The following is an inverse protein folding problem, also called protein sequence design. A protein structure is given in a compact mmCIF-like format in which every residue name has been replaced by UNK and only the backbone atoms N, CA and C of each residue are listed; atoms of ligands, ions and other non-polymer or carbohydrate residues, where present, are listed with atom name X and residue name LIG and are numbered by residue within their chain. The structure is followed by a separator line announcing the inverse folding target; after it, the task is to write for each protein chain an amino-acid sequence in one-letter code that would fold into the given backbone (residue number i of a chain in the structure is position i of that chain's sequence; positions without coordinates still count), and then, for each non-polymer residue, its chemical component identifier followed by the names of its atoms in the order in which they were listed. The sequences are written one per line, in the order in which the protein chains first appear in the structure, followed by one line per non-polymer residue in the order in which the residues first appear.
data_IF_982455329303
#
_entry.id   IF_982455329303
#
_cell.length_a   1.000
_cell.length_b   1.000
_cell.length_c   1.000
_cell.angle_alpha   90.00
_cell.angle_beta   90.00
_cell.angle_gamma   90.00
#
_symmetry.space_group_name_H-M   'P 1'
#
loop_
_entity.id
_entity.type
_entity.pdbx_description
1 polymer ?
#
# COMPACT_ATOMS: atom_id res chain seq x y z
N UNK A 1 -55.50 3.45 -15.80
CA UNK A 1 -56.37 3.52 -14.36
C UNK A 1 -56.07 2.43 -13.94
N UNK A 2 -56.08 1.46 -12.99
CA UNK A 2 -54.64 2.27 -12.35
C UNK A 2 -53.13 0.95 -11.11
N UNK A 3 -52.32 1.04 -11.67
CA UNK A 3 -51.39 1.33 -10.73
C UNK A 3 -52.08 0.97 -9.07
N UNK A 4 -51.24 -0.11 -8.84
CA UNK A 4 -50.59 -0.31 -7.70
C UNK A 4 -50.24 -1.26 -7.06
N UNK A 5 -49.24 -2.27 -7.08
CA UNK A 5 -48.77 -2.61 -5.47
C UNK A 5 -46.69 -2.82 -6.06
N UNK A 6 -46.70 -1.53 -6.24
CA UNK A 6 -45.15 -1.73 -6.16
C UNK A 6 -45.02 -1.76 -4.31
N UNK A 7 -44.83 -2.63 -3.91
CA UNK A 7 -45.00 -2.53 -2.50
C UNK A 7 -43.62 -1.82 -2.00
N UNK A 8 -43.53 -0.67 -1.00
CA UNK A 8 -42.66 0.44 -0.81
C UNK A 8 -41.98 -0.40 0.24
N UNK A 9 -40.67 -1.10 -0.13
CA UNK A 9 -39.79 -1.19 0.97
C UNK A 9 -39.64 0.04 1.66
N UNK A 10 -40.04 -0.16 3.16
CA UNK A 10 -39.87 0.86 4.50
C UNK A 10 -38.51 1.29 3.81
N UNK A 11 -38.02 2.21 3.87
CA UNK A 11 -36.83 3.22 4.22
C UNK A 11 -36.09 2.72 6.01
N UNK A 12 -36.67 1.92 6.26
CA UNK A 12 -35.76 1.23 7.67
C UNK A 12 -34.53 0.35 7.36
N UNK A 13 -32.96 0.70 7.41
CA UNK A 13 -31.98 -0.25 7.82
C UNK A 13 -31.24 -0.62 6.29
N UNK A 14 -31.16 0.94 5.53
CA UNK A 14 -30.18 0.39 4.53
C UNK A 14 -29.08 0.06 5.12
N UNK A 15 -28.84 -1.26 4.80
CA UNK A 15 -27.14 -2.40 5.18
C UNK A 15 -26.26 -1.14 4.15
N UNK A 16 -25.55 -0.49 4.84
CA UNK A 16 -23.96 0.23 4.65
C UNK A 16 -22.72 -0.39 4.82
N UNK A 17 -21.94 -1.05 3.41
CA UNK A 17 -20.60 -1.72 3.88
C UNK A 17 -19.52 -0.81 3.88
N UNK A 18 -18.69 -0.15 5.03
CA UNK A 18 -18.00 0.65 4.75
C UNK A 18 -16.59 -0.07 4.95
N UNK A 19 -15.34 0.36 4.70
CA UNK A 19 -14.58 -0.38 5.10
C UNK A 19 -13.06 0.46 4.45
N UNK A 20 -12.03 0.44 5.36
CA UNK A 20 -10.99 1.12 5.21
C UNK A 20 -9.95 0.60 5.27
N UNK A 21 -9.06 0.78 4.72
CA UNK A 21 -7.88 0.19 4.38
C UNK A 21 -6.61 1.65 4.58
N UNK A 22 -5.47 1.59 5.39
CA UNK A 22 -4.80 2.30 5.41
C UNK A 22 -3.06 2.55 4.55
N UNK A 23 -2.42 3.61 4.44
CA UNK A 23 -1.33 3.76 4.16
C UNK A 23 -0.39 3.03 4.54
N UNK A 24 0.89 2.07 3.83
CA UNK A 24 1.85 1.31 4.72
C UNK A 24 3.26 2.06 4.18
N UNK A 25 3.86 2.03 5.40
CA UNK A 25 5.54 2.36 5.20
C UNK A 25 6.28 0.65 4.68
N UNK A 26 6.34 0.66 3.81
CA UNK A 26 7.89 -0.66 3.29
C UNK A 26 9.03 0.13 4.45
N UNK A 27 8.93 -0.81 5.69
CA UNK A 27 9.94 -0.42 6.33
C UNK A 27 11.46 -1.23 5.80
N UNK A 28 11.61 -2.70 5.56
CA UNK A 28 13.25 -3.18 5.39
C UNK A 28 12.96 -4.28 3.94
N UNK A 29 13.72 -4.34 2.83
CA UNK A 29 13.35 -5.75 2.58
C UNK A 29 12.80 -4.80 1.04
N UNK A 30 12.60 -3.89 0.97
CA UNK A 30 11.85 -3.10 -0.40
C UNK A 30 12.85 -2.66 -1.34
N UNK A 31 12.81 -3.20 -2.59
CA UNK A 31 11.56 -3.35 -3.03
C UNK A 31 12.04 -5.11 -3.52
N UNK A 32 12.22 -5.83 -2.84
CA UNK A 32 12.97 -7.56 -3.06
C UNK A 32 11.37 -8.18 -3.20
N UNK A 33 10.57 -7.66 -2.43
CA UNK A 33 8.68 -8.48 -3.05
C UNK A 33 8.77 -8.90 -4.43
N UNK A 34 9.25 -8.19 -5.09
CA UNK A 34 9.02 -8.46 -6.47
C UNK A 34 9.87 -9.52 -7.27
N UNK A 35 10.95 -10.10 -6.55
CA UNK A 35 12.15 -10.68 -6.77
C UNK A 35 12.51 -11.86 -6.07
N UNK A 36 11.15 -12.52 -4.85
CA UNK A 36 11.33 -13.81 -4.41
C UNK A 36 11.87 -13.22 -3.05
N UNK A 37 11.91 -12.37 -2.42
CA UNK A 37 12.77 -11.58 -1.68
C UNK A 37 11.46 -11.73 -0.10
N UNK A 38 12.12 -11.11 1.01
CA UNK A 38 11.80 -11.00 2.21
C UNK A 38 11.55 -9.14 2.12
N UNK A 39 10.19 -8.96 3.23
CA UNK A 39 10.22 -7.66 3.98
C UNK A 39 9.67 -7.80 4.91
N UNK A 40 9.35 -6.41 5.84
CA UNK A 40 9.07 -5.99 6.86
C UNK A 40 8.00 -4.58 6.56
N UNK A 41 6.79 -4.58 6.78
CA UNK A 41 5.95 -3.31 6.47
C UNK A 41 5.02 -3.35 7.50
N UNK A 42 4.66 -1.96 7.63
CA UNK A 42 3.58 -1.93 8.61
C UNK A 42 2.50 -0.58 8.41
N UNK A 43 1.37 -0.75 8.43
CA UNK A 43 0.76 0.89 8.18
C UNK A 43 0.51 1.78 9.39
N UNK A 44 -0.27 2.56 8.33
CA UNK A 44 -0.07 4.23 9.27
C UNK A 44 -1.13 4.29 9.47
N UNK A 45 -1.84 4.97 10.52
CA UNK A 45 -3.00 5.97 10.75
C UNK A 45 -2.77 7.28 10.21
N UNK A 46 -1.69 7.98 9.51
CA UNK A 46 -2.26 9.25 9.08
C UNK A 46 -2.62 9.08 8.07
N UNK A 47 -3.05 8.26 6.84
CA UNK A 47 -3.72 8.22 5.81
C UNK A 47 -4.57 7.00 5.48
N UNK A 48 -5.30 7.09 4.72
CA UNK A 48 -6.60 6.13 4.71
C UNK A 48 -6.89 6.12 3.51
N UNK A 49 -7.85 5.12 2.95
CA UNK A 49 -8.67 5.04 1.71
C UNK A 49 -9.50 4.21 2.40
N UNK A 50 -10.95 5.05 2.24
CA UNK A 50 -12.19 3.70 2.54
C UNK A 50 -13.18 3.31 0.94
N UNK A 51 -13.78 2.33 1.10
CA UNK A 51 -14.58 2.34 0.01
C UNK A 51 -16.10 1.86 0.84
N UNK A 52 -17.26 2.30 0.08
CA UNK A 52 -18.89 1.92 0.85
C UNK A 52 -19.59 1.57 -0.49
N UNK A 53 -19.83 0.53 0.10
CA UNK A 53 -21.44 -0.36 -0.81
C UNK A 53 -22.54 -0.32 -0.41
N UNK A 54 -23.48 0.14 -1.29
CA UNK A 54 -24.59 -0.07 -0.23
C UNK A 54 -25.62 -1.11 -1.59
N UNK A 55 -26.68 -1.49 -1.12
CA UNK A 55 -27.59 -2.01 -2.19
C UNK A 55 -28.34 -1.27 -3.07
N UNK A 56 -28.63 -1.31 -4.45
CA UNK A 56 -29.45 -0.45 -5.68
C UNK A 56 -29.85 -1.29 -6.20
N UNK A 57 -30.44 -0.29 -7.52
CA UNK A 57 -30.89 -1.28 -8.46
C UNK A 57 -30.21 -1.51 -9.53
N UNK A 58 -29.72 -0.62 -9.66
CA UNK A 58 -28.15 -0.70 -10.64
C UNK A 58 -26.73 -0.98 -10.29
N UNK A 59 -26.48 -1.45 -10.76
CA UNK A 59 -24.54 -1.61 -10.39
C UNK A 59 -23.86 -0.22 -10.78
N UNK A 60 -23.73 0.77 -9.75
CA UNK A 60 -22.99 1.68 -10.26
C UNK A 60 -21.77 1.74 -9.61
N UNK A 61 -20.83 2.24 -9.88
CA UNK A 61 -19.19 3.02 -9.52
C UNK A 61 -19.28 4.35 -9.60
N UNK A 62 -19.84 5.06 -8.61
CA UNK A 62 -19.78 6.27 -8.09
C UNK A 62 -18.28 6.69 -8.48
N UNK A 63 -17.87 8.08 -9.09
CA UNK A 63 -16.50 8.36 -9.91
C UNK A 63 -16.30 9.23 -8.46
N UNK A 64 -15.64 9.36 -8.08
CA UNK A 64 -14.93 10.50 -6.74
C UNK A 64 -14.85 12.02 -7.13
N UNK A 65 -15.44 13.02 -6.65
CA UNK A 65 -15.66 14.46 -7.37
C UNK A 65 -14.37 15.24 -7.26
N UNK A 66 -13.26 14.63 -7.16
CA UNK A 66 -12.23 15.58 -7.11
C UNK A 66 -10.90 14.30 -8.10
N UNK A 67 -11.14 12.96 -7.99
CA UNK A 67 -9.82 12.27 -7.96
C UNK A 67 -10.17 11.95 -9.53
N UNK A 68 -11.55 11.77 -9.96
CA UNK A 68 -12.62 11.03 -11.11
C UNK A 68 -12.91 12.44 -11.50
N UNK A 69 -12.57 13.37 -12.05
CA UNK A 69 -12.78 15.01 -11.99
C UNK A 69 -13.29 14.65 -13.76
N UNK A 70 -14.41 14.37 -14.46
CA UNK A 70 -14.65 14.74 -15.71
C UNK A 70 -15.35 15.78 -16.62
N UNK A 71 -15.40 17.20 -15.41
CA UNK A 71 -16.50 18.27 -15.62
C UNK A 71 -15.30 19.37 -14.85
N UNK A 72 -14.94 20.53 -15.77
CA UNK A 72 -13.90 21.30 -15.61
C UNK A 72 -14.68 22.53 -16.34
N UNK A 73 -14.31 23.92 -15.63
CA UNK A 73 -14.56 25.03 -15.78
C UNK A 73 -13.83 25.49 -17.20
N UNK A 74 -13.12 25.31 -17.60
CA UNK A 74 -12.24 25.70 -18.68
C UNK A 74 -11.15 24.71 -19.28
N UNK A 75 -10.60 25.26 -20.15
CA UNK A 75 -9.89 24.49 -20.91
C UNK A 75 -8.04 24.01 -19.93
N UNK A 76 -8.16 25.58 -19.55
CA UNK A 76 -6.65 25.33 -18.97
C UNK A 76 -6.94 24.73 -17.59
N UNK A 77 -8.19 24.82 -16.58
CA UNK A 77 -8.49 24.05 -15.66
C UNK A 77 -8.38 22.82 -16.00
N UNK A 78 -8.81 22.48 -16.89
CA UNK A 78 -8.48 20.86 -17.50
C UNK A 78 -6.67 20.33 -17.65
N UNK A 79 -6.31 21.47 -18.38
CA UNK A 79 -4.43 21.09 -18.60
C UNK A 79 -3.89 21.12 -17.39
N UNK A 80 -3.85 22.41 -16.58
CA UNK A 80 -3.46 22.21 -15.45
C UNK A 80 -3.96 21.50 -14.12
N UNK A 81 -5.15 20.76 -14.08
CA UNK A 81 -4.98 19.45 -13.22
C UNK A 81 -4.46 18.22 -13.84
N UNK A 82 -4.69 18.11 -15.38
CA UNK A 82 -4.06 17.36 -15.85
C UNK A 82 -2.71 17.34 -16.15
N UNK A 83 -1.71 18.35 -15.54
CA UNK A 83 -0.47 18.51 -15.51
C UNK A 83 -0.36 18.37 -14.17
N UNK A 84 -0.87 18.32 -13.11
CA UNK A 84 -0.41 17.70 -11.69
C UNK A 84 -0.77 17.00 -11.57
N UNK A 85 -1.99 16.24 -11.92
CA UNK A 85 -2.69 15.09 -11.09
C UNK A 85 -2.78 13.83 -11.85
N UNK A 86 -2.29 14.03 -13.16
CA UNK A 86 -2.45 13.39 -14.44
C UNK A 86 -4.08 12.75 -14.63
N UNK A 87 -4.23 12.05 -15.59
CA UNK A 87 -5.52 11.23 -16.72
C UNK A 87 -6.25 10.60 -15.84
N UNK A 88 -5.90 9.86 -14.46
CA UNK A 88 -6.35 8.80 -14.12
C UNK A 88 -6.80 8.85 -12.60
N UNK A 89 -8.38 8.65 -12.09
CA UNK A 89 -8.86 8.29 -10.67
C UNK A 89 -8.77 6.74 -10.23
N UNK A 90 -9.27 6.89 -9.08
CA UNK A 90 -10.08 5.61 -8.94
C UNK A 90 -11.32 4.68 -8.69
N UNK A 91 -11.60 5.09 -10.19
CA UNK A 91 -12.59 4.80 -10.58
C UNK A 91 -12.32 2.95 -11.25
N UNK A 92 -11.28 3.18 -11.74
CA UNK A 92 -10.52 2.32 -12.96
C UNK A 92 -10.09 1.08 -11.76
N UNK A 93 -9.47 1.37 -10.70
CA UNK A 93 -8.92 0.43 -9.62
C UNK A 93 -10.03 -0.39 -9.13
N UNK A 94 -11.11 0.30 -8.50
CA UNK A 94 -12.43 -0.03 -8.06
C UNK A 94 -12.62 -1.13 -9.54
N UNK A 95 -13.27 -0.66 -10.57
CA UNK A 95 -13.75 -1.68 -12.15
C UNK A 95 -13.40 -3.05 -12.07
N UNK A 96 -11.66 -2.70 -11.79
CA UNK A 96 -10.81 -3.57 -11.59
C UNK A 96 -10.61 -5.00 -11.00
N UNK A 97 -11.10 -4.58 -9.55
CA UNK A 97 -11.36 -5.74 -8.45
C UNK A 97 -12.57 -6.19 -8.65
N UNK A 98 -13.50 -5.44 -9.16
CA UNK A 98 -14.79 -6.24 -9.10
C UNK A 98 -14.87 -7.00 -10.17
N UNK A 99 -14.27 -7.09 -11.84
CA UNK A 99 -13.73 -7.84 -12.54
C UNK A 99 -13.10 -8.71 -11.69
N UNK A 100 -11.88 -8.77 -11.56
CA UNK A 100 -10.77 -10.03 -10.48
C UNK A 100 -11.94 -10.63 -9.86
N UNK A 101 -12.60 -10.30 -8.80
CA UNK A 101 -13.35 -10.76 -7.57
C UNK A 101 -14.00 -11.75 -7.96
N UNK A 102 -15.26 -11.32 -9.05
CA UNK A 102 -16.19 -12.40 -10.04
C UNK A 102 -15.64 -13.33 -10.62
N UNK A 103 -14.61 -12.97 -11.50
CA UNK A 103 -13.58 -14.21 -11.75
C UNK A 103 -13.42 -15.01 -10.80
N UNK A 104 -12.69 -14.84 -9.92
CA UNK A 104 -12.40 -15.59 -8.72
C UNK A 104 -13.07 -16.09 -8.01
N UNK A 105 -14.50 -15.47 -7.84
CA UNK A 105 -15.52 -16.33 -7.45
C UNK A 105 -16.24 -17.55 -8.42
N UNK A 106 -16.19 -17.37 -9.65
CA UNK A 106 -16.29 -17.76 -10.82
C UNK A 106 -15.61 -19.18 -10.90
N UNK A 107 -14.06 -18.87 -10.55
CA UNK A 107 -13.37 -20.23 -11.43
C UNK A 107 -13.22 -20.85 -9.46
N UNK A 108 -13.41 -20.65 -8.49
CA UNK A 108 -13.55 -21.29 -7.41
C UNK A 108 -14.85 -22.26 -7.15
N UNK A 109 -15.67 -21.89 -7.52
CA UNK A 109 -17.52 -22.09 -7.42
C UNK A 109 -18.19 -21.47 -6.33
N UNK A 110 -17.61 -20.47 -6.11
CA UNK A 110 -18.10 -19.36 -4.78
C UNK A 110 -19.23 -18.89 -5.31
N UNK A 111 -20.55 -19.48 -4.97
CA UNK A 111 -21.94 -18.44 -5.48
C UNK A 111 -22.04 -17.06 -4.98
N UNK A 112 -22.48 -15.83 -5.78
CA UNK A 112 -22.85 -14.96 -5.35
C UNK A 112 -24.00 -14.83 -6.03
N UNK A 113 -24.67 -13.85 -4.90
CA UNK A 113 -26.20 -13.51 -5.20
C UNK A 113 -26.44 -12.20 -6.53
N UNK A 114 -27.72 -12.43 -6.88
CA UNK A 114 -27.79 -11.38 -8.33
C UNK A 114 -28.23 -9.88 -7.70
N UNK A 115 -28.10 -9.46 -6.20
CA UNK A 115 -28.18 -7.70 -6.23
C UNK A 115 -27.31 -7.13 -6.87
N UNK A 116 -27.62 -6.08 -6.89
CA UNK A 116 -26.43 -4.79 -7.42
C UNK A 116 -26.31 -4.23 -6.38
N UNK A 117 -25.05 -2.94 -6.53
CA UNK A 117 -24.44 -2.37 -5.23
C UNK A 117 -24.39 -0.93 -6.25
N UNK A 118 -24.31 0.15 -5.19
CA UNK A 118 -23.60 1.78 -5.71
C UNK A 118 -21.79 1.16 -4.45
N UNK A 119 -21.12 1.48 -5.66
CA UNK A 119 -19.67 1.37 -4.72
C UNK A 119 -18.61 2.65 -4.68
N UNK A 120 -17.76 3.37 -3.95
CA UNK A 120 -17.63 4.64 -4.10
C UNK A 120 -16.36 4.54 -3.58
N UNK A 121 -15.60 5.20 -3.71
CA UNK A 121 -14.44 5.24 -2.83
C UNK A 121 -14.28 6.43 -2.01
N UNK A 122 -13.27 7.02 -1.34
CA UNK A 122 -12.75 8.38 -0.85
C UNK A 122 -11.35 7.96 -0.37
N UNK A 123 -10.10 8.88 -0.28
CA UNK A 123 -8.87 8.99 0.09
C UNK A 123 -8.41 10.45 0.63
N UNK A 124 -7.52 10.36 1.73
CA UNK A 124 -6.69 11.44 2.11
C UNK A 124 -5.14 11.36 1.87
N UNK A 125 -4.68 9.58 1.15
CA UNK A 125 -3.04 9.59 0.95
C UNK A 125 -2.95 10.54 -0.07
N UNK A 126 -2.09 10.57 -0.13
CA UNK A 126 -1.58 11.75 -0.84
C UNK A 126 -0.62 11.02 -2.35
N UNK A 127 -1.06 11.53 -3.31
CA UNK A 127 -0.80 11.10 -4.85
C UNK A 127 0.70 10.73 -4.91
N UNK A 128 0.89 9.60 -5.57
CA UNK A 128 2.65 9.46 -5.29
C UNK A 128 3.20 9.78 -4.87
N UNK A 129 3.37 9.68 -3.25
CA UNK A 129 4.05 9.32 -2.53
C UNK A 129 4.71 8.12 -1.78
N UNK A 130 4.26 7.06 -2.72
CA UNK A 130 5.04 5.95 -2.18
C UNK A 130 4.31 5.19 -0.77
N UNK A 131 3.10 5.64 -0.48
CA UNK A 131 1.92 4.97 0.66
C UNK A 131 0.94 4.06 0.14
N UNK A 132 1.18 3.66 -0.74
CA UNK A 132 0.28 2.49 -0.99
C UNK A 132 -1.68 3.07 -1.28
N UNK A 133 -1.22 4.18 -2.20
CA UNK A 133 -2.90 4.78 -2.21
C UNK A 133 -3.60 3.83 -2.83
N UNK A 134 -3.17 3.63 -4.37
CA UNK A 134 -3.84 2.46 -5.60
C UNK A 134 -4.07 1.01 -4.53
N UNK A 135 -3.23 0.09 -3.92
CA UNK A 135 -3.56 -1.18 -3.09
C UNK A 135 -4.75 -0.76 -2.27
N UNK A 136 -4.47 0.50 -1.48
CA UNK A 136 -5.76 0.94 -0.21
C UNK A 136 -7.28 0.85 -0.75
N UNK A 137 -7.42 1.58 -2.19
CA UNK A 137 -8.48 1.87 -2.67
C UNK A 137 -8.96 0.51 -3.78
N UNK A 138 -8.09 -0.69 -3.88
CA UNK A 138 -8.88 -1.49 -3.96
C UNK A 138 -8.64 -3.00 -2.69
N UNK A 139 -8.11 -2.67 -1.69
CA UNK A 139 -8.49 -3.49 -0.17
C UNK A 139 -9.67 -3.00 0.27
N UNK A 140 -9.62 -1.73 0.45
CA UNK A 140 -11.11 -1.39 0.99
C UNK A 140 -12.03 -1.80 0.14
N UNK A 141 -12.11 -2.00 -1.35
CA UNK A 141 -13.78 -2.14 -2.25
C UNK A 141 -13.36 -3.60 -1.86
N UNK A 142 -12.27 -4.18 -2.25
CA UNK A 142 -12.50 -6.06 -1.81
C UNK A 142 -13.06 -6.29 -0.35
N UNK A 143 -12.94 -5.25 0.73
CA UNK A 143 -13.68 -5.90 1.81
C UNK A 143 -15.20 -5.56 1.65
N UNK A 144 -15.59 -4.54 1.38
CA UNK A 144 -16.62 -4.22 1.07
C UNK A 144 -18.06 -5.79 0.28
N UNK A 145 -17.03 -5.87 -1.01
CA UNK A 145 -17.31 -7.08 -1.67
C UNK A 145 -17.52 -8.68 -1.12
N UNK A 146 -16.46 -8.66 -0.21
CA UNK A 146 -16.07 -10.03 0.49
C UNK A 146 -17.77 -10.13 1.72
N UNK A 147 -18.28 -8.77 2.29
CA UNK A 147 -19.07 -8.81 3.27
C UNK A 147 -20.51 -8.80 2.63
N UNK A 148 -20.52 -7.74 1.70
CA UNK A 148 -22.04 -7.65 0.44
C UNK A 148 -22.31 -9.09 0.00
N UNK A 149 -21.14 -9.87 -0.07
CA UNK A 149 -21.64 -11.10 -0.78
C UNK A 149 -21.74 -12.10 0.52
N UNK A 150 -21.97 -11.68 1.53
CA UNK A 150 -21.17 -12.58 2.68
C UNK A 150 -20.23 -14.24 2.63
N UNK A 151 -19.04 -13.63 1.55
CA UNK A 151 -18.10 -14.23 0.82
C UNK A 151 -16.29 -14.41 1.72
N UNK A 152 -16.46 -13.83 2.73
CA UNK A 152 -15.15 -13.38 3.41
C UNK A 152 -14.39 -14.79 3.92
N UNK A 153 -15.01 -15.59 4.48
CA UNK A 153 -15.11 -16.80 5.13
C UNK A 153 -14.29 -18.15 3.95
N UNK A 154 -14.91 -17.69 2.45
CA UNK A 154 -14.34 -18.63 1.79
C UNK A 154 -13.51 -18.15 0.77
N UNK A 155 -12.71 -17.01 1.05
CA UNK A 155 -11.50 -16.57 0.44
C UNK A 155 -10.74 -16.30 1.86
N UNK A 156 -9.91 -17.27 1.75
CA UNK A 156 -8.80 -17.06 2.53
C UNK A 156 -7.88 -15.74 2.64
N UNK A 157 -7.55 -15.49 3.39
CA UNK A 157 -6.61 -14.05 4.51
C UNK A 157 -5.48 -14.14 2.93
N UNK A 158 -4.81 -15.17 3.28
CA UNK A 158 -3.38 -15.22 2.42
C UNK A 158 -3.51 -14.94 0.85
N UNK A 159 -4.71 -15.15 0.39
CA UNK A 159 -5.21 -15.10 -1.18
C UNK A 159 -5.80 -13.76 -1.53
N UNK A 160 -6.42 -12.68 -0.64
CA UNK A 160 -7.00 -11.76 -0.94
C UNK A 160 -6.11 -10.65 -0.90
N UNK A 161 -4.33 -10.93 -0.99
CA UNK A 161 -3.29 -10.02 -1.54
C UNK A 161 -2.75 -9.78 -2.83
N UNK A 162 -3.20 -11.34 -3.08
CA UNK A 162 -2.93 -11.30 -4.78
C UNK A 162 -4.64 -11.17 -5.70
N UNK A 163 -5.81 -11.20 -4.75
CA UNK A 163 -6.79 -10.65 -5.94
C UNK A 163 -6.51 -9.08 -5.91
N UNK A 164 -5.51 -8.51 -4.72
CA UNK A 164 -5.69 -6.77 -5.28
C UNK A 164 -4.64 -7.16 -6.15
N UNK A 165 -3.58 -7.23 -5.85
CA UNK A 165 -2.58 -7.56 -7.02
C UNK A 165 -2.66 -7.14 -8.43
N UNK A 166 -3.88 -8.83 -8.45
CA UNK A 166 -4.19 -8.55 -9.79
C UNK A 166 -5.05 -7.65 -10.44
N UNK A 167 -6.14 -7.21 -9.80
CA UNK A 167 -6.29 -6.23 -10.13
C UNK A 167 -5.51 -5.01 -10.73
N UNK A 168 -4.50 -4.44 -9.74
CA UNK A 168 -3.78 -3.81 -10.23
C UNK A 168 -2.95 -4.11 -11.93
N UNK A 169 -2.67 -5.41 -11.95
CA UNK A 169 -1.88 -5.93 -12.96
C UNK A 169 -2.92 -5.57 -14.06
N UNK A 170 -4.52 -5.94 -14.32
CA UNK A 170 -5.45 -5.74 -15.41
C UNK A 170 -5.33 -3.89 -16.01
N UNK A 171 -4.74 -3.00 -15.21
CA UNK A 171 -4.06 -1.74 -15.31
C UNK A 171 -3.01 -1.55 -16.12
N UNK A 172 -2.01 -2.58 -15.77
CA UNK A 172 -0.64 -2.20 -15.86
C UNK A 172 0.21 -2.04 -15.21
N UNK A 173 -0.39 -1.75 -13.92
CA UNK A 173 0.20 -1.80 -12.91
C UNK A 173 1.37 -2.14 -12.47
N UNK A 174 2.73 -2.15 -12.65
CA UNK A 174 3.54 -2.93 -12.10
C UNK A 174 4.18 -2.66 -10.52
N UNK A 175 3.76 -3.51 -10.14
CA UNK A 175 3.53 -3.67 -8.39
C UNK A 175 3.98 -5.15 -7.78
N UNK A 176 4.34 -5.15 -6.58
CA UNK A 176 4.78 -6.46 -5.89
C UNK A 176 3.38 -6.54 -4.35
N UNK A 177 3.90 -7.29 -3.98
CA UNK A 177 2.72 -8.05 -2.75
C UNK A 177 2.66 -7.61 -1.76
N UNK A 178 3.60 -6.65 -1.13
CA UNK A 178 4.09 -6.62 0.33
C UNK A 178 2.59 -5.20 0.60
N UNK A 179 2.60 -4.58 -0.13
CA UNK A 179 1.93 -3.44 0.69
C UNK A 179 0.25 -3.65 0.56
N UNK A 180 -0.29 -5.07 -0.32
CA UNK A 180 -1.32 -5.51 -0.76
C UNK A 180 -1.56 -6.40 0.63
N UNK A 181 -0.08 -7.43 0.99
CA UNK A 181 -0.20 -7.82 2.38
C UNK A 181 -0.54 -6.66 3.93
N UNK A 182 0.51 -6.09 3.75
CA UNK A 182 0.60 -5.25 4.98
C UNK A 182 -0.91 -4.60 5.18
N UNK A 183 -2.04 -3.90 4.04
CA UNK A 183 -3.24 -3.45 3.90
C UNK A 183 -4.24 -4.45 4.44
N UNK A 184 -4.00 -5.65 3.71
CA UNK A 184 -4.88 -7.29 4.14
C UNK A 184 -5.14 -7.42 5.85
N UNK A 185 -3.39 -7.35 5.71
CA UNK A 185 -3.69 -7.94 7.20
C UNK A 185 -3.45 -6.68 8.23
N UNK A 186 -3.84 -6.01 7.92
CA UNK A 186 -4.35 -4.59 8.75
C UNK A 186 -3.76 -4.18 9.51
N UNK A 187 -3.46 -3.29 9.57
CA UNK A 187 -2.46 -2.56 11.11
C UNK A 187 -1.22 -2.61 11.32
N UNK A 188 -0.82 -4.44 11.62
CA UNK A 188 0.36 -4.63 12.43
C UNK A 188 1.11 -4.40 11.68
N UNK A 189 2.52 -4.67 12.40
CA UNK A 189 4.06 -5.02 11.70
C UNK A 189 3.81 -6.51 10.69
N UNK A 190 3.98 -6.83 9.67
CA UNK A 190 4.45 -7.74 9.09
C UNK A 190 5.35 -8.32 8.40
N UNK A 191 6.25 -9.45 8.74
CA UNK A 191 7.24 -9.56 8.61
C UNK A 191 6.64 -10.48 7.57
N UNK A 192 7.24 -10.64 6.08
CA UNK A 192 6.86 -11.50 4.44
C UNK A 192 7.65 -11.79 3.68
N UNK A 193 7.71 -13.32 3.76
CA UNK A 193 8.52 -14.28 2.81
C UNK A 193 7.95 -14.49 1.32
N UNK A 194 8.60 -13.88 0.77
CA UNK A 194 7.91 -14.24 -0.75
C UNK A 194 9.28 -15.36 -1.57
N UNK A 195 9.45 -16.15 -0.85
CA UNK A 195 10.00 -17.23 -1.36
C UNK A 195 9.60 -18.17 -2.84
N UNK A 196 10.55 -18.38 -3.69
CA UNK A 196 9.97 -18.57 -5.10
C UNK A 196 9.28 -20.32 -5.03
N UNK A 197 9.65 -21.01 -3.92
CA UNK A 197 9.99 -22.70 -3.85
C UNK A 197 8.20 -22.55 -3.06
N UNK A 198 8.24 -21.50 -2.11
CA UNK A 198 6.58 -21.60 -1.03
C UNK A 198 5.77 -21.26 -2.08
N UNK A 199 5.67 -19.91 -2.69
CA UNK A 199 5.07 -19.36 -3.91
C UNK A 199 4.39 -20.60 -4.99
N UNK A 200 5.29 -21.02 -5.28
CA UNK A 200 5.28 -21.89 -6.31
C UNK A 200 4.21 -22.80 -5.62
N UNK A 201 4.25 -23.68 -4.90
CA UNK A 201 3.60 -24.60 -4.30
C UNK A 201 2.03 -23.94 -3.39
N UNK A 202 1.98 -23.12 -3.47
CA UNK A 202 0.63 -22.24 -2.30
C UNK A 202 -0.02 -21.90 -3.16
N UNK A 203 0.84 -20.54 -4.13
CA UNK A 203 0.25 -19.56 -4.57
C UNK A 203 0.20 -17.71 -3.60
N UNK A 204 0.65 -18.29 -2.25
CA UNK A 204 0.99 -16.87 -1.83
C UNK A 204 2.40 -16.89 -1.12
N UNK A 205 2.81 -15.73 -0.49
CA UNK A 205 3.86 -15.58 0.87
C UNK A 205 3.63 -16.21 1.81
N UNK A 206 4.70 -16.16 2.98
CA UNK A 206 4.37 -16.55 4.29
C UNK A 206 4.15 -15.26 4.63
N UNK A 207 3.56 -14.77 5.45
CA UNK A 207 2.87 -13.28 6.81
C UNK A 207 3.36 -13.88 7.81
N UNK A 208 4.08 -13.56 8.78
CA UNK A 208 4.08 -13.34 10.03
C UNK A 208 3.54 -12.21 10.62
N UNK A 209 2.12 -11.74 11.40
CA UNK A 209 1.94 -10.72 12.07
C UNK A 209 3.26 -10.98 13.57
N UNK A 210 4.07 -9.35 13.65
CA UNK A 210 4.85 -8.54 15.10
C UNK A 210 3.95 -7.80 15.57
N UNK A 211 4.48 -7.49 16.46
CA UNK A 211 3.63 -6.89 17.30
C UNK A 211 4.53 -5.43 16.88
N UNK A 212 3.45 -4.58 17.04
CA UNK A 212 3.73 -3.12 16.17
C UNK A 212 4.34 -2.02 17.37
N UNK A 213 4.32 -2.41 18.67
CA UNK A 213 5.14 -2.14 20.14
C UNK A 213 7.01 -2.20 19.73
N UNK A 214 7.16 -3.11 18.37
CA UNK A 214 8.39 -3.01 18.37
C UNK A 214 9.45 -2.24 17.79
N UNK A 215 8.39 -1.41 16.86
CA UNK A 215 9.23 -0.08 16.11
C UNK A 215 8.93 1.11 17.29
N UNK A 216 10.61 1.57 16.93
CA UNK A 216 10.53 2.63 18.23
C UNK A 216 9.79 4.41 17.47
N UNK A 217 9.50 5.44 18.34
CA UNK A 217 9.08 6.38 17.34
C UNK A 217 9.52 6.74 15.85
N UNK A 218 8.78 6.68 14.85
CA UNK A 218 9.07 7.21 13.92
C UNK A 218 8.70 8.05 13.22
N UNK A 219 9.03 8.89 12.05
CA UNK A 219 8.48 10.33 11.59
C UNK A 219 8.30 9.55 9.94
N UNK A 220 7.40 10.36 9.54
CA UNK A 220 7.22 10.62 8.06
C UNK A 220 7.73 12.15 7.40
N UNK A 221 8.35 11.81 5.87
CA UNK A 221 8.71 13.01 5.47
C UNK A 221 7.93 13.06 4.06
N UNK A 222 7.20 13.95 3.45
CA UNK A 222 6.85 13.51 2.04
C UNK A 222 6.79 14.82 1.46
N UNK A 223 6.41 14.97 0.04
CA UNK A 223 6.01 16.23 -0.76
C UNK A 223 4.30 16.57 -0.89
N UNK A 224 3.74 17.33 -1.34
CA UNK A 224 2.55 17.38 -1.87
C UNK A 224 2.64 17.02 -3.32
N UNK A 225 3.24 17.67 -4.03
CA UNK A 225 3.73 17.30 -5.42
C UNK A 225 4.83 16.85 -5.75
N UNK A 226 5.18 15.64 -5.74
CA UNK A 226 6.68 14.63 -5.85
C UNK A 226 6.74 14.77 -7.29
N UNK A 227 7.52 15.24 -8.16
CA UNK A 227 7.68 15.47 -9.75
C UNK A 227 7.81 13.81 -10.23
N UNK A 228 7.86 13.48 -11.35
CA UNK A 228 6.99 12.07 -12.07
C UNK A 228 8.29 11.47 -11.93
N UNK A 229 8.40 10.19 -11.01
CA UNK A 229 9.54 9.14 -11.29
C UNK A 229 9.21 7.40 -11.80
N UNK A 230 7.75 7.78 -11.93
CA UNK A 230 7.10 6.97 -12.49
C UNK A 230 7.28 5.69 -13.79
N UNK A 231 9.00 6.80 -14.51
CA UNK A 231 8.57 5.63 -15.89
C UNK A 231 10.09 4.71 -15.78
N UNK A 232 10.60 4.62 -14.60
CA UNK A 232 12.26 4.48 -14.04
C UNK A 232 12.18 2.76 -13.53
N UNK A 233 11.43 1.48 -13.24
CA UNK A 233 11.49 0.63 -12.48
C UNK A 233 11.51 -0.44 -13.98
N UNK A 234 11.46 -0.59 -14.90
CA UNK A 234 11.55 -1.00 -16.08
C UNK A 234 13.07 -1.50 -16.57
N UNK A 235 14.14 -0.80 -16.15
CA UNK A 235 15.23 -1.27 -16.57
C UNK A 235 16.19 -2.29 -15.10
N UNK A 236 15.90 -2.38 -13.82
CA UNK A 236 15.97 -2.80 -12.91
C UNK A 236 15.35 -4.22 -13.12
N UNK A 237 14.07 -4.23 -13.29
CA UNK A 237 13.57 -6.10 -13.84
C UNK A 237 13.89 -6.14 -15.24
N UNK A 238 14.11 -5.74 -15.91
CA UNK A 238 14.97 -6.16 -17.45
C UNK A 238 16.29 -6.92 -16.63
N UNK A 239 17.36 -6.33 -15.82
CA UNK A 239 18.66 -6.55 -15.64
C UNK A 239 18.36 -8.22 -15.10
N UNK A 240 17.06 -8.06 -13.87
CA UNK A 240 17.18 -9.36 -13.15
C UNK A 240 16.87 -10.44 -14.15
N UNK A 241 16.31 -10.03 -15.12
CA UNK A 241 15.60 -11.20 -15.73
C UNK A 241 16.27 -11.84 -16.93
N UNK A 242 17.24 -10.79 -17.04
CA UNK A 242 18.88 -11.10 -18.14
C UNK A 242 19.69 -11.66 -17.53
N UNK A 243 19.75 -11.44 -15.91
CA UNK A 243 20.47 -12.95 -15.42
C UNK A 243 22.01 -11.57 -14.40
N UNK A 244 21.61 -10.54 -14.18
CA UNK A 244 22.82 -9.27 -14.20
C UNK A 244 22.75 -10.09 -12.65
N UNK A 245 24.52 -10.37 -12.37
CA UNK A 245 24.80 -10.52 -11.03
C UNK A 245 24.46 -9.64 -10.23
N UNK A 246 24.88 -8.26 -10.44
CA UNK A 246 24.98 -6.98 -9.46
C UNK A 246 23.27 -6.83 -9.05
N UNK A 247 22.45 -7.10 -10.27
CA UNK A 247 21.01 -6.89 -8.99
C UNK A 247 20.27 -8.14 -8.68
N UNK A 248 21.07 -9.28 -8.99
CA UNK A 248 20.26 -10.63 -8.54
C UNK A 248 21.11 -10.13 -6.87
N UNK A 249 22.04 -10.40 -6.70
CA UNK A 249 23.12 -10.41 -5.46
C UNK A 249 22.52 -9.09 -4.26
N UNK A 250 22.10 -7.85 -4.71
CA UNK A 250 21.28 -6.94 -4.14
C UNK A 250 20.09 -6.72 -3.72
N UNK A 251 19.88 -7.73 -4.45
CA UNK A 251 18.45 -8.11 -4.13
C UNK A 251 17.78 -9.33 -3.05
N UNK A 252 18.98 -10.13 -2.72
CA UNK A 252 19.27 -10.89 -2.28
C UNK A 252 19.91 -10.16 -0.91
N UNK A 253 20.55 -9.28 -0.77
CA UNK A 253 21.23 -8.81 0.55
C UNK A 253 19.90 -7.66 0.74
N UNK A 254 19.25 -7.23 0.15
CA UNK A 254 18.06 -6.26 0.51
C UNK A 254 17.13 -7.32 1.13
N UNK A 255 16.83 -8.77 1.01
CA UNK A 255 15.79 -9.93 1.76
C UNK A 255 16.56 -9.71 2.87
N UNK A 256 18.03 -10.53 3.23
CA UNK A 256 18.54 -10.75 4.21
C UNK A 256 18.45 -8.80 5.29
N UNK A 257 18.63 -8.24 4.62
CA UNK A 257 18.46 -7.07 5.55
C UNK A 257 16.49 -6.75 6.57
N UNK A 258 15.61 -7.45 5.96
CA UNK A 258 14.20 -7.60 6.23
C UNK A 258 14.31 -8.91 7.92
N UNK A 259 15.21 -9.78 7.64
CA UNK A 259 15.28 -10.65 8.56
C UNK A 259 16.39 -10.36 9.39
N UNK A 260 17.50 -9.71 9.26
CA UNK A 260 18.26 -8.86 10.21
C UNK A 260 17.49 -7.90 11.25
N UNK A 261 16.51 -6.88 10.38
CA UNK A 261 15.53 -6.11 10.75
C UNK A 261 14.68 -6.66 12.15
N UNK A 262 14.07 -7.66 11.51
CA UNK A 262 13.13 -8.36 12.32
C UNK A 262 13.96 -9.22 13.63
N UNK A 263 15.25 -9.34 13.71
CA UNK A 263 15.49 -9.75 14.82
C UNK A 263 16.20 -8.69 15.78
N UNK A 264 16.76 -7.20 15.18
CA UNK A 264 16.90 -6.04 15.50
C UNK A 264 16.11 -5.52 16.53
N UNK A 265 14.81 -5.86 15.58
CA UNK A 265 13.18 -5.19 16.50
C UNK A 265 13.14 -6.14 17.82
N UNK A 266 12.96 -7.35 17.61
CA UNK A 266 12.86 -8.32 18.98
C UNK A 266 13.77 -7.71 20.08
N UNK A 267 15.00 -7.82 20.09
CA UNK A 267 15.84 -7.79 20.29
C UNK A 267 16.24 -5.98 20.41
N UNK A 268 15.22 -4.79 20.51
CA UNK A 268 15.42 -3.86 20.57
C UNK A 268 17.08 -2.79 20.03
N UNK A 269 17.56 -3.49 19.53
CA UNK A 269 18.50 -3.42 18.85
C UNK A 269 18.77 -1.54 17.82
N UNK A 270 18.03 -0.98 18.00
CA UNK A 270 18.15 0.48 17.37
C UNK A 270 19.23 0.68 16.72
N UNK A 271 20.47 0.41 17.04
CA UNK A 271 21.75 0.61 16.38
C UNK A 271 21.96 0.18 15.19
N UNK A 272 21.68 -1.33 15.56
CA UNK A 272 21.04 -2.24 14.20
C UNK A 272 20.58 -1.42 13.29
N UNK A 273 19.38 -1.50 13.28
CA UNK A 273 18.07 -1.00 13.16
C UNK A 273 18.38 0.37 12.22
N UNK A 274 18.96 1.37 12.57
CA UNK A 274 19.57 2.78 11.95
C UNK A 274 20.82 2.38 10.62
N UNK A 275 21.43 1.35 11.09
CA UNK A 275 22.53 0.75 9.70
C UNK A 275 21.50 0.45 8.74
N UNK A 276 20.76 -0.57 8.77
CA UNK A 276 19.69 -1.66 8.06
C UNK A 276 18.71 -0.71 7.68
N UNK A 277 18.11 0.28 7.95
CA UNK A 277 17.25 1.27 7.41
C UNK A 277 18.26 2.10 6.24
N UNK A 278 19.36 2.38 6.71
CA UNK A 278 19.99 2.99 5.79
C UNK A 278 21.09 2.33 4.98
N UNK A 279 21.32 0.88 4.56
CA UNK A 279 21.90 0.42 3.52
C UNK A 279 20.56 -0.45 2.76
N UNK A 280 19.71 -0.22 3.41
CA UNK A 280 18.49 -0.83 2.37
C UNK A 280 18.32 0.06 1.42
N UNK A 281 18.42 1.61 1.56
CA UNK A 281 18.28 2.58 1.00
C UNK A 281 19.60 2.73 -0.08
N UNK A 282 20.95 2.62 0.43
CA UNK A 282 22.32 2.45 -0.15
C UNK A 282 21.93 1.56 -1.43
N UNK A 283 21.02 0.55 -0.89
CA UNK A 283 21.37 -0.58 -2.16
C UNK A 283 20.17 -0.05 -3.27
N UNK A 284 19.40 0.30 -2.46
CA UNK A 284 18.07 1.19 -3.88
C UNK A 284 18.94 1.76 -4.68
N UNK A 285 19.50 2.75 -4.17
CA UNK A 285 20.38 4.14 -4.91
C UNK A 285 21.91 3.15 -5.48
N UNK A 286 21.87 2.50 -5.14
CA UNK A 286 23.19 1.63 -6.17
C UNK A 286 22.31 0.91 -7.00
N UNK A 287 21.49 0.14 -7.06
CA UNK A 287 20.50 -0.72 -8.43
C UNK A 287 19.94 0.44 -9.33
N UNK A 288 19.01 1.48 -8.55
CA UNK A 288 18.01 2.61 -9.27
C UNK A 288 18.76 3.30 -10.33
N UNK A 289 20.14 3.85 -9.20
CA UNK A 289 20.72 5.27 -9.74
C UNK A 289 20.09 6.76 -9.69
N UNK A 290 20.49 7.60 -9.58
CA UNK A 290 20.00 8.49 -9.02
C UNK A 290 19.20 9.24 -10.10
N UNK A 291 19.55 9.37 -10.96
CA UNK A 291 18.57 9.61 -12.37
C UNK A 291 17.04 8.86 -12.34
N UNK A 292 17.01 7.83 -11.59
CA UNK A 292 15.33 6.80 -11.53
C UNK A 292 15.29 7.73 -10.12
N UNK A 293 16.12 8.13 -9.43
CA UNK A 293 15.16 8.00 -7.55
C UNK A 293 14.76 9.38 -7.92
N UNK A 294 15.64 10.52 -8.86
CA UNK A 294 14.66 11.98 -8.51
C UNK A 294 15.61 12.72 -7.63
N UNK A 295 16.36 13.63 -7.76
CA UNK A 295 17.15 14.65 -6.75
C UNK A 295 16.13 14.95 -5.36
N UNK A 296 14.57 15.40 -5.44
CA UNK A 296 14.20 15.47 -4.47
C UNK A 296 14.03 14.49 -3.47
N UNK A 297 13.33 13.24 -3.73
CA UNK A 297 13.23 12.03 -3.41
C UNK A 297 14.56 11.49 -2.52
N UNK A 298 15.87 11.55 -2.93
CA UNK A 298 16.98 11.48 -2.37
C UNK A 298 17.56 12.68 -1.30
N UNK A 299 17.03 14.20 -1.86
CA UNK A 299 17.14 14.94 -0.60
C UNK A 299 16.53 14.63 0.28
N UNK A 300 15.13 14.62 0.08
CA UNK A 300 14.27 14.23 1.70
C UNK A 300 15.02 13.15 2.52
N UNK A 301 15.82 11.99 1.55
CA UNK A 301 16.60 10.90 2.84
C UNK A 301 18.02 11.83 3.10
N UNK A 302 18.59 12.69 2.19
CA UNK A 302 19.35 12.93 2.67
C UNK A 302 19.45 14.22 4.10
N UNK A 303 18.47 14.93 4.44
CA UNK A 303 18.28 15.98 4.99
C UNK A 303 17.91 15.47 6.52
N UNK A 304 17.66 14.27 6.56
CA UNK A 304 17.33 13.21 7.92
C UNK A 304 18.79 12.73 8.76
N UNK A 305 19.40 12.18 6.84
CA UNK A 305 21.01 11.64 7.55
C UNK A 305 21.65 12.69 7.98
N UNK A 306 21.97 14.07 7.38
CA UNK A 306 22.57 15.21 7.75
C UNK A 306 22.81 15.33 9.07
N UNK A 307 21.80 15.38 9.76
CA UNK A 307 21.51 15.13 11.30
C UNK A 307 21.76 14.23 11.98
N UNK A 308 22.71 12.97 11.33
CA UNK A 308 22.57 11.58 12.18
C UNK A 308 21.23 10.46 12.08
N UNK A 309 20.20 11.38 11.66
CA UNK A 309 19.05 10.16 11.28
C UNK A 309 19.31 9.04 10.61
N UNK A 310 18.26 7.48 10.94
CA UNK A 310 18.39 6.77 9.45
C UNK A 310 16.99 7.39 8.96
N UNK A 311 17.41 7.16 7.39
CA UNK A 311 16.33 7.26 6.77
C UNK A 311 16.15 6.57 5.30
N UNK A 312 15.09 6.31 4.80
CA UNK A 312 14.65 5.74 3.55
C UNK A 312 13.38 5.78 3.25
N UNK A 313 13.22 5.47 1.50
CA UNK A 313 11.65 5.42 1.01
C UNK A 313 10.96 3.95 1.79
N UNK A 314 9.21 5.06 1.44
CA UNK A 314 8.74 4.12 2.41
C UNK A 314 7.53 3.13 1.24
N UNK A 315 8.25 3.17 -0.13
CA UNK A 315 7.55 3.02 -1.26
C UNK A 315 8.97 2.70 -2.70
N UNK A 316 7.92 3.37 -3.58
CA UNK A 316 8.88 3.87 -4.68
C UNK A 316 9.91 4.94 -4.82
N UNK A 317 8.92 5.92 -4.07
CA UNK A 317 9.76 7.76 -4.32
C UNK A 317 8.59 8.26 -3.51
N UNK A 318 8.86 9.70 -3.25
CA UNK A 318 7.50 10.87 -2.77
C UNK A 318 7.43 10.58 -1.42
N UNK A 319 7.84 9.87 -0.42
CA UNK A 319 7.85 9.88 0.91
C UNK A 319 9.30 9.09 1.51
N UNK A 320 9.44 9.09 2.92
CA UNK A 320 10.54 8.89 3.77
C UNK A 320 10.12 8.66 5.18
N UNK A 321 10.42 7.18 5.21
CA UNK A 321 10.51 6.94 7.04
C UNK A 321 11.68 7.40 7.47
N UNK A 322 12.16 7.84 8.89
CA UNK A 322 12.49 8.37 9.53
C UNK A 322 12.77 7.94 10.89
N UNK A 323 14.07 7.77 11.27
CA UNK A 323 14.54 6.77 12.51
C UNK A 323 14.79 7.90 13.96
N UNK A 324 15.04 8.28 14.28
CA UNK A 324 15.78 9.43 14.87
C UNK A 324 16.14 8.65 16.32
N UNK A 325 17.40 8.12 16.38
CA UNK A 325 18.20 7.66 17.57
C UNK A 325 18.35 8.16 18.97
N UNK A 326 18.62 9.59 18.70
CA UNK A 326 19.24 10.61 19.62
C UNK A 326 17.95 11.44 20.07
N UNK A 327 16.76 10.62 20.07
CA UNK A 327 15.84 11.24 20.79
C UNK A 327 15.16 12.44 19.89
N UNK A 328 13.69 13.40 21.03
CA UNK A 328 13.41 14.86 20.76
C UNK A 328 14.20 15.94 20.15
N UNK A 329 15.39 15.71 20.51
CA UNK A 329 16.51 16.85 20.37
C UNK A 329 16.48 16.97 18.24
N UNK A 330 16.91 15.23 18.29
CA UNK A 330 17.02 14.94 16.40
C UNK A 330 15.85 15.32 16.00
N UNK A 331 14.68 14.63 16.70
CA UNK A 331 13.50 15.35 16.10
C UNK A 331 13.03 17.33 15.44
N UNK A 332 13.68 17.43 16.58
CA UNK A 332 13.38 19.37 16.44
C UNK A 332 14.93 19.82 15.42
N UNK A 333 15.96 19.21 14.91
CA UNK A 333 16.51 19.90 14.07
C UNK A 333 16.52 19.14 12.38
N UNK A 334 15.74 17.89 13.39
CA UNK A 334 15.03 17.29 11.19
C UNK A 334 13.59 18.12 11.30
N UNK A 335 12.65 18.98 11.96
CA UNK A 335 11.76 19.84 11.51
C UNK A 335 12.26 21.21 11.15
N UNK A 336 13.25 21.63 11.61
CA UNK A 336 13.83 22.40 11.29
C UNK A 336 14.54 22.53 9.51
N UNK A 337 15.43 21.22 9.46
CA UNK A 337 15.76 21.10 8.32
C UNK A 337 14.78 20.60 6.96
N UNK A 338 13.52 19.82 7.27
CA UNK A 338 12.57 19.45 6.67
C UNK A 338 11.85 21.16 6.58
N UNK A 339 11.51 22.01 7.24
CA UNK A 339 11.00 23.67 6.78
C UNK A 339 11.87 24.50 6.01
N UNK A 340 12.87 24.22 6.01
CA UNK A 340 14.34 24.82 5.05
C UNK A 340 14.01 24.23 3.67
N UNK A 341 13.82 22.77 3.85
CA UNK A 341 13.64 22.09 1.96
C UNK A 341 12.14 22.23 1.87
N UNK A 342 11.45 22.33 2.42
CA UNK A 342 9.85 22.47 2.16
C UNK A 342 9.18 21.28 2.00
N UNK A 343 9.94 20.61 2.96
CA UNK A 343 9.29 19.51 3.26
C UNK A 343 8.17 19.52 4.16
N UNK A 344 7.25 18.54 3.97
CA UNK A 344 6.02 18.24 5.12
C UNK A 344 6.58 17.00 6.17
N UNK A 345 6.82 17.23 7.34
CA UNK A 345 7.02 16.24 7.93
C UNK A 345 5.82 15.98 9.55
N UNK A 346 5.26 14.61 9.29
CA UNK A 346 4.42 14.12 10.70
C UNK A 346 5.21 13.17 11.28
N UNK A 347 4.90 12.74 12.78
CA UNK A 347 5.21 11.57 13.20
C UNK A 347 4.26 10.54 12.95
N UNK A 348 4.68 9.60 12.72
CA UNK A 348 3.81 8.07 12.28
C UNK A 348 3.24 7.58 13.13
N UNK A 349 1.36 7.48 13.03
CA UNK A 349 0.44 7.45 13.80
C UNK A 349 0.52 5.76 13.49
N UNK A 350 1.15 4.39 14.29
CA UNK A 350 1.19 3.30 14.71
C UNK A 350 -0.49 3.44 14.30
N UNK A 351 -1.30 2.02 13.98
CA UNK A 351 -2.52 1.32 14.04
C UNK A 351 -1.91 0.10 14.86
N UNK A 352 -2.59 -0.43 15.42
CA UNK A 352 -2.99 -1.94 15.74
C UNK A 352 -3.37 -2.57 14.80
N UNK A 353 -3.44 -4.75 14.98
CA UNK A 353 -4.17 -4.71 13.98
C UNK A 353 -5.33 -4.74 14.03
N UNK A 354 -6.25 -4.94 13.11
CA UNK A 354 -7.89 -4.91 12.51
C UNK A 354 -7.98 -6.23 12.30
N UNK A 355 -7.14 -7.48 12.30
CA UNK A 355 -8.27 -8.39 11.57
C UNK A 355 -9.16 -8.80 12.58
N UNK A 356 -10.61 -9.22 12.21
CA UNK A 356 -11.67 -9.49 13.20
C UNK A 356 -11.07 -11.31 13.50
N UNK A 357 -11.54 -11.64 14.74
CA UNK A 357 -11.38 -13.16 15.23
C UNK A 357 -11.65 -14.29 14.16
N UNK A 358 -12.25 -13.93 13.47
CA UNK A 358 -12.62 -15.09 12.43
C UNK A 358 -10.98 -15.33 11.69
N UNK A 359 -10.15 -13.86 10.93
CA UNK A 359 -9.52 -13.99 10.36
C UNK A 359 -7.82 -14.81 11.02
N UNK A 360 -8.03 -13.96 12.32
CA UNK A 360 -7.06 -14.83 13.30
C UNK A 360 -7.17 -16.07 13.84
N UNK A 361 -8.49 -16.46 14.02
CA UNK A 361 -8.57 -17.96 14.35
C UNK A 361 -8.14 -18.72 12.96
N UNK A 362 -8.14 -18.42 12.16
CA UNK A 362 -7.33 -18.96 10.69
C UNK A 362 -5.82 -18.87 10.40
N UNK A 363 -5.57 -18.13 11.01
CA UNK A 363 -3.69 -17.59 11.05
C UNK A 363 -3.55 -18.60 11.91
N UNK A 364 -4.36 -18.43 13.24
CA UNK A 364 -3.58 -19.64 14.25
C UNK A 364 -4.07 -21.44 14.51
N UNK A 365 -4.24 -21.93 12.99
CA UNK A 365 -4.28 -23.14 12.86
C UNK A 365 -3.02 -23.58 11.96
N UNK A 366 -2.38 -24.37 12.54
CA UNK A 366 -0.72 -24.54 12.04
C UNK A 366 -1.07 -25.35 10.66
#
# INVERSE_FOLDING_TARGET
MDLNQKSAISSKDKVVFEHRSFARIGFLGNPSDVYFGRTISFTIGNFWASAKLEPSDHLLIKPHPFHDLVRFDSLDNLVYRLQNDGYYGGVRLVMAICKVFRNYCKDNDIQLHERNFTLSYDTNIPRQTGLSGSSAIVSAALSCLLDFYNVRQQIKIEVRPNLILNAEKELGIVAGLQDRVAQVYGGGLVHMDFSKEHMDKVGYGIYTIMDINLLPPLHLIYAENPSDSGKIHSSVRKRWLDGDEFIISSMSEIAKLAEEGRTALVKKDYSKLKELMNRNFDLRRSMFGDECLGAMNIEMVEVARRIGAAAKFTGSGGAVVVFCPDGPSQVKLLEEECRKSGFILEPVKLLPTRLNNSDLKILSKP
#
